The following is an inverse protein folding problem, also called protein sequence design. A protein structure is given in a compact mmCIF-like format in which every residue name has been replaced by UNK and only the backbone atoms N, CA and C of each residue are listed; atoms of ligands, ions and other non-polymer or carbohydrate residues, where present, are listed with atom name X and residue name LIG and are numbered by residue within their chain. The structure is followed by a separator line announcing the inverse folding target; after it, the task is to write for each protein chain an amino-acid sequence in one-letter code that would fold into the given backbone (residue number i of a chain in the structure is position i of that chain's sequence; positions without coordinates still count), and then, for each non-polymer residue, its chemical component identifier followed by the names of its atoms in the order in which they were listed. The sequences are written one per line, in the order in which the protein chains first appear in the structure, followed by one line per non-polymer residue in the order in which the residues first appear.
data_IF_201925312458
#
_entry.id   IF_201925312458
#
_cell.length_a   1.000
_cell.length_b   1.000
_cell.length_c   1.000
_cell.angle_alpha   90.00
_cell.angle_beta   90.00
_cell.angle_gamma   90.00
#
_symmetry.space_group_name_H-M   'P 1'
#
loop_
_entity.id
_entity.type
_entity.pdbx_description
1 polymer ?
#
# COMPACT_ATOMS: atom_id res chain seq x y z
N UNK A 1 -17.33 -6.33 5.50
CA UNK A 1 -16.58 -7.08 3.96
C UNK A 1 -17.13 -7.51 3.18
N UNK A 2 -18.03 -8.75 3.02
CA UNK A 2 -19.24 -9.29 2.18
C UNK A 2 -20.42 -7.87 1.79
N UNK A 3 -20.77 -7.60 2.78
CA UNK A 3 -21.93 -5.83 2.42
C UNK A 3 -20.37 -4.87 1.60
N UNK A 4 -19.44 -4.98 1.72
CA UNK A 4 -18.47 -3.95 0.84
C UNK A 4 -18.38 -4.48 -0.60
N UNK A 5 -18.33 -5.78 -1.02
CA UNK A 5 -18.43 -6.40 -2.21
C UNK A 5 -19.95 -6.43 -3.06
N UNK A 6 -20.94 -6.63 -2.41
CA UNK A 6 -22.40 -6.64 -2.81
C UNK A 6 -22.72 -5.40 -3.13
N UNK A 7 -22.10 -3.78 -2.19
CA UNK A 7 -22.63 -2.66 -2.51
C UNK A 7 -21.87 -2.14 -4.23
N UNK A 8 -20.59 -2.53 -4.03
CA UNK A 8 -19.65 -2.26 -5.12
C UNK A 8 -20.61 -3.03 -6.49
N UNK A 9 -20.62 -4.34 -6.32
CA UNK A 9 -21.65 -4.88 -7.24
C UNK A 9 -23.33 -4.82 -7.82
N UNK A 10 -23.85 -4.44 -6.91
CA UNK A 10 -25.12 -3.55 -7.21
C UNK A 10 -25.04 -2.17 -7.60
N UNK A 11 -23.69 -1.74 -7.64
CA UNK A 11 -23.91 -0.60 -8.39
C UNK A 11 -22.56 -0.60 -9.53
N UNK A 12 -22.73 -1.32 -9.97
CA UNK A 12 -22.33 -1.84 -11.77
C UNK A 12 -21.01 -1.96 -11.60
N UNK A 13 -20.32 -1.90 -10.68
CA UNK A 13 -18.51 -2.16 -10.33
C UNK A 13 -17.92 -3.72 -10.61
N UNK A 14 -17.00 -3.82 -11.86
CA UNK A 14 -16.44 -4.92 -11.76
C UNK A 14 -14.97 -4.97 -11.81
N UNK A 15 -14.67 -6.30 -11.26
CA UNK A 15 -13.15 -6.42 -10.81
C UNK A 15 -12.70 -7.49 -12.40
N UNK A 16 -11.56 -7.37 -12.85
CA UNK A 16 -10.71 -7.75 -13.77
C UNK A 16 -9.00 -7.41 -13.26
N UNK A 17 -8.08 -8.59 -13.72
CA UNK A 17 -6.93 -8.66 -13.59
C UNK A 17 -6.25 -8.26 -14.88
N UNK A 18 -5.70 -7.65 -15.37
CA UNK A 18 -5.13 -7.32 -16.17
C UNK A 18 -3.21 -7.57 -16.74
N UNK A 19 -2.99 -8.23 -17.45
CA UNK A 19 -1.78 -8.57 -17.75
C UNK A 19 -1.07 -7.58 -18.44
N UNK A 20 0.35 -7.02 -18.82
CA UNK A 20 1.18 -6.63 -19.32
C UNK A 20 0.98 -7.18 -21.17
N UNK A 21 0.97 -6.70 -22.13
CA UNK A 21 0.99 -5.62 -22.24
C UNK A 21 -0.57 -4.84 -22.01
N UNK A 22 -0.68 -3.51 -21.64
CA UNK A 22 -1.90 -2.96 -21.49
C UNK A 22 -2.13 -2.41 -22.94
N UNK A 23 -3.57 -1.84 -22.95
CA UNK A 23 -4.13 -1.37 -24.00
C UNK A 23 -3.69 0.69 -23.99
N UNK A 24 -3.69 1.35 -25.00
CA UNK A 24 -3.40 2.68 -24.88
C UNK A 24 -4.80 3.13 -23.80
N UNK A 25 -5.79 3.08 -24.13
CA UNK A 25 -6.99 3.05 -23.34
C UNK A 25 -7.09 3.40 -22.05
N UNK A 26 -6.47 1.99 -21.09
CA UNK A 26 -6.28 1.09 -19.81
C UNK A 26 -5.18 2.04 -19.38
N UNK A 27 -3.95 2.08 -19.96
CA UNK A 27 -2.59 2.98 -19.59
C UNK A 27 -3.19 4.39 -19.35
N UNK A 28 -4.46 5.24 -20.43
CA UNK A 28 -4.86 6.75 -20.18
C UNK A 28 -5.76 6.68 -18.88
N UNK A 29 -6.22 5.73 -18.71
CA UNK A 29 -7.61 5.38 -17.49
C UNK A 29 -7.11 5.00 -16.11
N UNK A 30 -5.52 4.80 -15.89
CA UNK A 30 -4.80 4.41 -14.81
C UNK A 30 -3.96 5.45 -14.54
N UNK A 31 -3.47 6.08 -15.63
CA UNK A 31 -2.84 7.65 -15.49
C UNK A 31 -3.50 8.54 -14.86
N UNK A 32 -4.83 8.48 -15.05
CA UNK A 32 -5.88 9.78 -14.90
C UNK A 32 -6.41 9.20 -13.21
N UNK A 33 -6.24 7.91 -13.17
CA UNK A 33 -6.84 7.48 -11.59
C UNK A 33 -5.65 7.90 -10.68
N UNK A 34 -4.00 7.83 -11.11
CA UNK A 34 -2.75 7.91 -10.78
C UNK A 34 -2.85 9.33 -10.10
N UNK A 35 -3.18 10.01 -11.11
CA UNK A 35 -2.86 11.36 -11.02
C UNK A 35 -3.68 12.04 -10.37
N UNK A 36 -5.18 11.77 -10.97
CA UNK A 36 -5.91 12.32 -9.28
C UNK A 36 -5.81 11.67 -8.00
N UNK A 37 -5.72 10.30 -7.57
CA UNK A 37 -5.33 9.86 -6.01
C UNK A 37 -4.17 10.91 -5.79
N UNK A 38 -2.99 11.28 -6.68
CA UNK A 38 -2.18 11.87 -5.76
C UNK A 38 -2.01 13.45 -5.59
N UNK A 39 -3.35 13.89 -6.30
CA UNK A 39 -3.53 15.08 -5.92
C UNK A 39 -2.44 16.16 -5.61
N UNK A 40 -1.38 16.39 -6.44
CA UNK A 40 -0.34 17.56 -6.42
C UNK A 40 0.33 16.54 -5.57
N UNK A 41 0.31 15.90 -4.77
CA UNK A 41 1.53 15.15 -3.75
C UNK A 41 2.20 14.52 -4.47
N UNK A 42 4.17 14.75 -4.76
CA UNK A 42 4.92 13.98 -4.90
C UNK A 42 5.19 12.72 -4.84
N UNK A 43 5.40 11.80 -6.15
CA UNK A 43 5.86 10.19 -5.73
C UNK A 43 6.63 9.86 -4.79
N UNK A 44 6.63 8.51 -4.53
CA UNK A 44 7.14 8.35 -2.92
C UNK A 44 8.69 7.37 -3.50
N UNK A 45 9.88 7.36 -3.63
CA UNK A 45 10.97 6.02 -3.91
C UNK A 45 11.28 5.20 -3.21
N UNK A 46 12.51 4.63 -3.21
CA UNK A 46 13.14 3.64 -2.44
C UNK A 46 12.47 2.10 -1.96
N UNK A 47 11.19 2.67 -1.17
CA UNK A 47 10.51 1.55 -0.44
C UNK A 47 9.04 1.40 -0.91
N UNK A 48 8.50 2.10 -2.09
CA UNK A 48 7.13 2.24 -2.43
C UNK A 48 7.66 2.23 -4.34
N UNK A 49 6.81 1.46 -5.07
CA UNK A 49 7.08 1.80 -6.18
C UNK A 49 6.53 3.58 -6.84
N UNK A 50 6.73 3.84 -7.92
CA UNK A 50 6.21 4.94 -8.40
C UNK A 50 5.13 4.95 -9.86
N UNK A 51 4.39 5.40 -10.41
CA UNK A 51 3.62 5.29 -11.55
C UNK A 51 4.42 5.78 -12.46
N UNK A 52 5.32 4.34 -13.00
CA UNK A 52 5.86 4.66 -14.37
C UNK A 52 5.35 3.77 -15.43
N UNK A 53 5.41 4.00 -16.55
CA UNK A 53 4.96 2.98 -17.73
C UNK A 53 6.28 1.60 -17.27
N UNK A 54 7.47 2.25 -17.26
CA UNK A 54 8.88 1.05 -17.29
C UNK A 54 8.27 0.32 -15.87
N UNK A 55 7.76 0.64 -14.82
CA UNK A 55 7.64 0.52 -13.50
C UNK A 55 6.32 -0.74 -13.62
N UNK A 56 4.86 -0.42 -13.80
CA UNK A 56 3.77 -0.80 -14.00
C UNK A 56 3.72 -1.76 -15.16
N UNK A 57 4.55 -1.79 -16.37
CA UNK A 57 4.50 -2.60 -17.81
C UNK A 57 4.96 -4.03 -17.10
N UNK A 58 5.68 -4.07 -15.51
CA UNK A 58 6.12 -5.22 -15.37
C UNK A 58 5.94 -6.56 -14.72
N UNK A 59 4.63 -6.11 -14.48
CA UNK A 59 3.48 -7.05 -13.53
C UNK A 59 2.02 -6.71 -13.54
N UNK A 60 1.06 -7.59 -13.68
CA UNK A 60 -0.06 -7.56 -13.97
C UNK A 60 -0.92 -6.50 -13.15
N UNK A 61 -1.95 -6.11 -12.98
CA UNK A 61 -2.57 -4.92 -12.66
C UNK A 61 -4.08 -5.65 -11.99
N UNK A 62 -4.89 -5.49 -10.83
CA UNK A 62 -6.00 -5.44 -10.83
C UNK A 62 -6.82 -4.41 -10.61
N UNK A 63 -7.79 -4.67 -11.18
CA UNK A 63 -8.77 -3.08 -11.66
C UNK A 63 -10.05 -3.25 -10.70
N UNK A 64 -11.14 -1.89 -10.98
CA UNK A 64 -12.30 -1.91 -10.49
C UNK A 64 -12.66 -1.13 -11.49
N UNK A 65 -13.21 -1.44 -12.30
CA UNK A 65 -14.19 -0.98 -13.53
C UNK A 65 -15.86 -0.41 -13.22
N UNK A 66 -16.16 1.23 -13.59
CA UNK A 66 -17.81 1.17 -13.30
C UNK A 66 -18.60 0.30 -13.86
N UNK A 67 -19.62 0.53 -14.24
CA UNK A 67 -20.58 0.28 -15.29
C UNK A 67 -20.60 0.43 -16.67
N UNK A 68 -19.65 1.68 -16.61
CA UNK A 68 -19.51 2.76 -18.26
C UNK A 68 -17.83 1.80 -18.96
N UNK A 69 -17.61 0.85 -17.90
CA UNK A 69 -16.18 0.26 -18.09
C UNK A 69 -14.50 0.84 -17.86
N UNK A 70 -15.48 2.14 -17.41
CA UNK A 70 -13.63 3.14 -17.06
C UNK A 70 -13.29 2.87 -15.52
N UNK A 71 -11.70 2.39 -15.48
CA UNK A 71 -11.08 2.17 -14.93
C UNK A 71 -10.76 3.35 -13.66
N UNK A 72 -11.44 2.38 -12.11
CA UNK A 72 -11.67 3.81 -11.38
C UNK A 72 -10.78 3.58 -10.12
N UNK A 73 -10.48 2.65 -10.16
CA UNK A 73 -9.03 2.09 -8.85
C UNK A 73 -8.66 1.01 -9.38
N UNK A 74 -7.22 1.04 -8.48
CA UNK A 74 -6.25 -0.03 -9.37
C UNK A 74 -5.30 -0.44 -8.17
N UNK A 75 -4.76 -1.53 -8.31
CA UNK A 75 -3.29 -2.05 -7.75
C UNK A 75 -2.53 -2.87 -8.35
N UNK A 76 -1.32 -2.65 -8.29
CA UNK A 76 -0.13 -3.58 -9.15
C UNK A 76 0.40 -4.79 -7.99
N UNK A 77 0.03 -5.98 -8.69
CA UNK A 77 0.54 -7.11 -8.37
C UNK A 77 2.51 -7.48 -8.04
N UNK A 78 2.62 -7.54 -6.42
CA UNK A 78 4.36 -8.05 -6.37
C UNK A 78 4.03 -9.64 -5.78
N UNK A 79 5.19 -10.30 -6.68
CA UNK A 79 5.50 -11.48 -6.53
C UNK A 79 6.43 -11.16 -5.50
N UNK A 80 6.02 -12.21 -4.39
CA UNK A 80 7.34 -13.15 -3.52
C UNK A 80 8.04 -14.03 -4.29
N UNK A 81 9.64 -14.09 -3.71
CA UNK A 81 10.33 -15.13 -4.38
C UNK A 81 9.96 -16.45 -3.85
N UNK A 82 8.57 -17.05 -3.09
CA UNK A 82 8.73 -18.29 -2.57
C UNK A 82 7.50 -18.82 -3.18
N UNK A 83 6.64 -18.30 -4.27
CA UNK A 83 5.36 -18.69 -4.25
C UNK A 83 4.57 -19.02 -3.34
N UNK A 84 4.50 -18.30 -2.28
CA UNK A 84 3.75 -18.81 -1.19
C UNK A 84 2.77 -17.46 -0.20
N UNK A 85 3.23 -16.42 -0.88
CA UNK A 85 3.10 -15.45 -0.45
C UNK A 85 3.06 -14.35 -2.10
N UNK A 86 1.68 -13.42 -2.06
CA UNK A 86 1.26 -12.36 -3.28
C UNK A 86 1.34 -11.28 -1.95
N UNK A 87 1.95 -9.97 -2.62
CA UNK A 87 1.75 -8.55 -2.35
C UNK A 87 1.29 -7.88 -3.33
N UNK A 88 0.55 -6.69 -2.57
CA UNK A 88 0.32 -5.64 -3.64
C UNK A 88 1.20 -4.53 -3.31
N UNK A 89 1.24 -3.67 -4.61
CA UNK A 89 2.26 -2.41 -4.14
C UNK A 89 1.65 -1.08 -4.26
N UNK A 90 1.69 -0.52 -5.46
CA UNK A 90 0.93 0.87 -5.54
C UNK A 90 -0.94 0.41 -5.50
N UNK A 91 -1.56 1.29 -4.65
CA UNK A 91 -3.07 1.03 -4.78
C UNK A 91 -3.94 2.19 -4.80
N UNK A 92 -4.28 2.34 -5.93
CA UNK A 92 -4.18 3.91 -6.38
C UNK A 92 -6.15 3.87 -6.45
N UNK A 93 -6.65 4.88 -6.05
CA UNK A 93 -8.11 4.95 -7.06
C UNK A 93 -8.69 6.80 -6.55
N UNK A 94 -9.58 6.68 -7.11
CA UNK A 94 -10.41 7.44 -7.76
C UNK A 94 -11.14 8.75 -6.50
N UNK A 95 -10.68 9.62 -5.74
CA UNK A 95 -10.90 9.85 -4.55
C UNK A 95 -12.09 11.02 -4.57
N UNK A 96 -12.39 11.05 -5.70
CA UNK A 96 -13.94 11.82 -6.12
C UNK A 96 -14.91 10.71 -5.71
N UNK A 97 -14.76 9.92 -5.79
CA UNK A 97 -15.76 8.78 -5.74
C UNK A 97 -15.99 8.00 -4.04
N UNK A 98 -16.92 8.64 -3.36
CA UNK A 98 -16.88 8.05 -1.73
C UNK A 98 -17.42 6.87 -1.73
N UNK A 99 -16.47 5.21 -2.66
CA UNK A 99 -16.83 4.38 -2.20
C UNK A 99 -15.83 4.01 -1.55
N UNK A 100 -15.78 2.31 -0.38
CA UNK A 100 -14.46 2.19 -0.33
C UNK A 100 -13.43 1.06 -1.24
N UNK A 101 -13.22 1.99 -2.09
CA UNK A 101 -12.14 0.91 -3.04
C UNK A 101 -11.19 0.41 -2.66
N UNK A 102 -10.53 0.64 -1.50
CA UNK A 102 -9.00 0.65 -0.83
C UNK A 102 -9.57 -1.05 -0.42
N UNK A 103 -10.48 -1.01 0.55
CA UNK A 103 -11.45 -2.34 0.76
C UNK A 103 -11.47 -3.22 -0.02
N UNK A 104 -12.43 -3.06 -0.89
CA UNK A 104 -12.95 -3.54 -2.43
C UNK A 104 -11.39 -4.28 -3.32
N UNK A 105 -10.33 -3.66 -3.58
CA UNK A 105 -9.13 -3.68 -3.88
C UNK A 105 -8.22 -5.08 -3.00
N UNK A 106 -8.56 -4.93 -2.10
CA UNK A 106 -7.73 -6.30 -0.92
C UNK A 106 -8.66 -7.15 -1.00
N UNK A 107 -9.89 -6.94 -0.97
CA UNK A 107 -10.86 -8.36 -0.75
C UNK A 107 -10.73 -8.69 -1.75
N UNK A 108 -10.81 -8.39 -3.57
CA UNK A 108 -10.42 -8.69 -4.39
C UNK A 108 -9.92 -9.82 -4.65
N UNK A 109 -8.30 -8.96 -4.45
CA UNK A 109 -6.73 -9.38 -4.63
C UNK A 109 -6.73 -10.78 -3.95
N UNK A 110 -7.34 -10.48 -2.90
CA UNK A 110 -7.01 -11.49 -1.83
C UNK A 110 -7.79 -13.19 -1.97
N UNK A 111 -9.01 -12.90 -2.31
CA UNK A 111 -10.10 -13.34 -3.22
C UNK A 111 -9.23 -14.53 -4.73
N UNK A 112 -8.99 -13.80 -5.46
CA UNK A 112 -8.30 -14.13 -6.55
C UNK A 112 -6.95 -14.73 -6.13
N UNK A 113 -6.22 -14.37 -5.81
CA UNK A 113 -4.77 -14.75 -5.08
C UNK A 113 -5.28 -16.35 -4.48
N UNK A 114 -6.09 -16.28 -3.68
CA UNK A 114 -6.69 -17.81 -2.59
C UNK A 114 -7.14 -18.53 -3.81
N UNK A 115 -7.62 -18.29 -5.28
CA UNK A 115 -8.19 -19.55 -6.01
C UNK A 115 -7.05 -19.83 -6.83
N UNK A 116 -5.63 -18.73 -7.37
CA UNK A 116 -4.60 -19.27 -7.78
C UNK A 116 -3.63 -20.16 -6.58
N UNK A 117 -4.14 -20.60 -5.59
CA UNK A 117 -3.37 -21.38 -4.67
C UNK A 117 -2.56 -21.04 -3.35
N UNK A 118 -2.54 -19.49 -3.39
CA UNK A 118 -1.66 -18.79 -2.64
C UNK A 118 -2.38 -18.85 -1.11
N UNK A 119 -0.95 -19.05 -0.22
CA UNK A 119 -1.10 -19.38 1.07
C UNK A 119 -1.61 -18.20 1.85
N UNK A 120 -0.49 -16.81 1.60
CA UNK A 120 -0.50 -15.70 2.53
C UNK A 120 -0.41 -14.60 1.52
N UNK A 121 -1.05 -13.49 2.11
CA UNK A 121 -1.41 -12.17 1.53
C UNK A 121 -0.91 -11.11 2.37
N UNK A 122 0.50 -10.32 1.73
CA UNK A 122 0.77 -9.66 2.40
C UNK A 122 0.10 -8.07 1.82
N UNK A 123 0.09 -7.41 3.20
CA UNK A 123 -1.34 -6.26 3.45
C UNK A 123 0.27 -5.53 3.28
N UNK A 124 1.42 -5.04 2.72
CA UNK A 124 2.52 -4.08 3.34
C UNK A 124 2.59 -3.69 5.18
N UNK A 125 3.70 -2.82 4.93
CA UNK A 125 4.16 -2.46 6.48
C UNK A 125 3.06 -1.56 6.85
N UNK A 126 2.29 -2.15 8.19
CA UNK A 126 2.42 -0.78 8.79
C UNK A 126 3.06 -0.39 10.10
N UNK A 127 3.66 1.09 9.83
CA UNK A 127 4.07 0.91 10.44
C UNK A 127 4.08 1.40 12.31
N UNK A 128 4.83 1.27 12.90
CA UNK A 128 5.67 1.32 14.05
C UNK A 128 4.55 1.89 15.00
N UNK A 129 4.14 1.03 15.54
CA UNK A 129 2.82 1.11 16.44
C UNK A 129 3.16 1.05 17.92
N UNK A 130 4.45 0.15 17.71
CA UNK A 130 4.97 -0.50 19.05
C UNK A 130 6.57 -0.11 19.51
N UNK A 131 7.19 0.93 18.40
CA UNK A 131 8.34 1.66 18.87
C UNK A 131 8.05 2.19 20.48
N UNK A 132 8.65 2.17 21.20
CA UNK A 132 8.67 2.77 22.46
C UNK A 132 7.95 1.82 23.45
N UNK A 133 7.22 0.52 23.71
CA UNK A 133 6.68 -0.48 24.13
C UNK A 133 7.76 -1.46 24.82
N UNK A 134 8.97 -1.47 24.78
CA UNK A 134 9.63 -2.39 25.17
C UNK A 134 11.10 -1.97 26.25
N UNK A 135 10.30 -2.46 27.72
CA UNK A 135 11.22 -1.99 28.74
C UNK A 135 12.37 -1.89 28.82
N UNK A 136 13.01 -2.37 28.15
CA UNK A 136 14.64 -2.11 27.68
C UNK A 136 15.57 -1.03 27.26
N UNK A 137 14.80 -0.15 27.11
CA UNK A 137 15.20 1.24 26.31
C UNK A 137 15.92 2.39 27.25
N UNK A 138 17.32 2.53 26.40
CA UNK A 138 18.01 3.29 27.39
C UNK A 138 18.06 4.84 27.42
N UNK A 139 17.80 5.69 28.07
CA UNK A 139 17.53 7.21 28.40
C UNK A 139 17.54 7.93 27.08
N UNK A 140 18.38 7.25 26.01
CA UNK A 140 18.54 8.33 24.88
C UNK A 140 17.55 7.96 24.19
N UNK A 141 16.28 6.62 24.19
CA UNK A 141 15.32 6.22 23.41
C UNK A 141 14.04 7.23 23.73
N UNK A 142 14.09 7.62 25.36
CA UNK A 142 13.02 8.66 25.77
C UNK A 142 12.74 10.08 24.72
N UNK A 143 13.70 10.29 23.76
CA UNK A 143 13.82 11.36 23.06
C UNK A 143 13.28 11.33 21.68
N UNK A 144 13.32 9.62 21.29
CA UNK A 144 12.75 9.35 20.05
C UNK A 144 11.29 9.20 20.09
N UNK A 145 10.10 8.96 21.25
CA UNK A 145 9.30 8.85 21.39
C UNK A 145 8.44 10.38 21.43
N UNK A 146 9.35 11.30 21.79
CA UNK A 146 9.05 13.14 21.06
C UNK A 146 9.05 13.26 19.58
N UNK A 147 10.22 12.85 19.19
CA UNK A 147 10.57 12.66 17.67
C UNK A 147 9.20 12.32 17.51
N UNK A 148 8.82 11.17 17.45
CA UNK A 148 7.77 9.78 16.65
C UNK A 148 6.36 10.91 17.33
N UNK A 149 6.06 11.00 18.14
CA UNK A 149 4.59 11.88 18.18
C UNK A 149 4.80 13.59 17.08
N UNK A 150 5.78 13.88 17.17
CA UNK A 150 5.98 14.90 16.11
C UNK A 150 5.92 14.52 14.42
N UNK A 151 6.50 13.36 14.35
CA UNK A 151 6.86 13.00 12.82
C UNK A 151 4.99 12.16 12.36
N UNK A 152 4.25 11.46 13.74
CA UNK A 152 2.80 11.28 13.09
C UNK A 152 2.16 12.50 12.69
N UNK A 153 2.48 13.58 12.35
CA UNK A 153 1.99 14.30 11.25
C UNK A 153 2.28 14.39 10.02
N UNK A 154 3.69 13.36 9.51
CA UNK A 154 3.50 13.59 8.12
C UNK A 154 2.98 12.21 7.62
N UNK A 155 2.39 10.88 8.43
CA UNK A 155 1.56 10.30 7.79
C UNK A 155 0.40 9.64 9.07
N UNK A 156 -0.60 9.57 8.72
CA UNK A 156 -1.73 9.25 9.64
C UNK A 156 -1.42 7.61 10.01
N UNK A 157 -0.25 7.29 10.39
CA UNK A 157 0.10 5.85 11.11
C UNK A 157 -0.45 5.17 11.91
N UNK A 158 -1.66 5.73 13.06
CA UNK A 158 -2.28 5.18 13.54
C UNK A 158 -3.44 4.09 12.61
N UNK A 159 -4.18 5.22 11.57
CA UNK A 159 -5.19 5.08 10.88
C UNK A 159 -5.42 3.78 9.73
N UNK A 160 -3.54 3.22 9.52
CA UNK A 160 -3.15 2.75 8.84
C UNK A 160 -3.04 1.14 9.22
N UNK A 161 -2.49 1.16 10.75
CA UNK A 161 -2.51 -0.27 11.51
C UNK A 161 -4.13 -0.38 11.40
N UNK A 162 -4.94 -0.14 12.44
CA UNK A 162 -6.10 -0.20 12.49
C UNK A 162 -7.44 -0.61 11.52
N UNK A 163 -6.90 0.36 10.03
CA UNK A 163 -7.38 -0.36 8.74
C UNK A 163 -7.33 -1.62 8.63
N UNK A 164 -6.02 -2.09 8.44
CA UNK A 164 -5.23 -3.57 8.04
C UNK A 164 -5.79 -4.42 8.83
N UNK A 165 -6.04 -4.24 10.76
CA UNK A 165 -6.66 -4.83 11.71
C UNK A 165 -7.99 -5.75 11.19
N UNK A 166 -9.00 -4.74 10.43
CA UNK A 166 -9.91 -5.37 9.99
C UNK A 166 -9.99 -6.73 9.31
N UNK A 167 -8.80 -7.37 9.01
CA UNK A 167 -8.56 -7.88 8.21
C UNK A 167 -8.10 -9.15 9.14
N UNK A 168 -7.84 -8.77 10.26
CA UNK A 168 -7.30 -9.99 11.53
C UNK A 168 -6.18 -10.58 10.59
N UNK A 169 -4.95 -9.94 10.13
CA UNK A 169 -4.09 -10.20 9.77
C UNK A 169 -2.95 -10.99 11.14
N UNK A 170 -1.76 -11.85 10.40
CA UNK A 170 -0.83 -11.93 11.68
C UNK A 170 0.30 -10.87 11.42
N UNK A 171 0.71 -10.42 12.58
CA UNK A 171 1.38 -8.55 12.18
C UNK A 171 2.54 -9.97 12.70
N UNK A 172 3.82 -9.75 11.84
CA UNK A 172 5.40 -9.79 11.48
C UNK A 172 6.07 -8.49 12.00
N UNK A 173 7.33 -8.98 13.03
CA UNK A 173 7.94 -7.57 13.22
C UNK A 173 9.00 -7.57 12.17
N UNK A 174 9.64 -5.83 11.61
CA UNK A 174 10.23 -5.79 10.80
C UNK A 174 11.31 -4.73 11.74
N UNK A 175 12.80 -4.52 11.44
CA UNK A 175 13.53 -4.23 12.17
C UNK A 175 14.35 -3.68 10.88
N UNK A 176 15.25 -2.18 11.44
CA UNK A 176 16.18 -1.46 10.67
C UNK A 176 17.20 -1.56 11.85
N UNK A 177 18.07 -2.38 11.20
CA UNK A 177 19.80 -2.46 11.31
C UNK A 177 20.74 -1.30 10.38
N UNK A 178 21.35 -0.81 11.46
CA UNK A 178 21.87 0.31 11.08
C UNK A 178 23.06 0.62 11.99
N UNK A 179 24.40 0.67 11.49
CA UNK A 179 25.58 0.91 12.21
C UNK A 179 25.88 1.60 13.75
N UNK A 180 26.80 0.85 14.55
CA UNK A 180 26.59 1.63 15.92
C UNK A 180 27.09 2.94 15.80
N UNK A 181 27.71 3.24 14.81
CA UNK A 181 28.06 4.72 15.24
C UNK A 181 26.78 6.18 14.52
N UNK A 182 25.65 4.97 14.28
CA UNK A 182 24.46 5.88 14.10
C UNK A 182 23.33 5.89 15.28
N UNK A 183 22.77 7.14 15.39
CA UNK A 183 21.83 7.01 16.82
C UNK A 183 20.30 6.39 15.40
N UNK A 184 19.77 5.65 16.42
CA UNK A 184 18.33 5.32 15.65
C UNK A 184 17.60 6.38 14.83
N UNK A 185 17.63 7.92 15.55
CA UNK A 185 17.34 8.65 14.66
C UNK A 185 17.81 9.37 13.49
N UNK A 186 18.88 9.22 13.45
CA UNK A 186 19.48 9.17 12.19
C UNK A 186 19.69 8.68 11.18
N UNK A 187 19.71 7.26 11.56
CA UNK A 187 19.18 6.16 10.62
C UNK A 187 17.79 6.37 10.24
N UNK A 188 16.96 6.41 11.03
CA UNK A 188 15.66 6.76 10.49
C UNK A 188 15.13 8.37 9.55
N UNK A 189 16.25 9.24 9.71
CA UNK A 189 15.87 10.47 9.01
C UNK A 189 17.05 9.77 7.48
N UNK A 190 17.70 9.05 7.42
CA UNK A 190 18.55 8.64 6.07
C UNK A 190 17.45 8.01 5.52
N UNK A 191 16.39 6.75 5.92
CA UNK A 191 15.49 6.03 5.86
C UNK A 191 14.69 7.17 4.94
N UNK A 192 14.08 8.09 5.52
CA UNK A 192 12.95 9.20 5.55
C UNK A 192 13.54 9.90 4.14
N UNK A 193 14.32 10.30 4.32
CA UNK A 193 15.06 11.16 3.02
C UNK A 193 15.24 10.29 1.86
N UNK A 194 15.68 8.88 1.72
CA UNK A 194 15.75 7.95 0.68
C UNK A 194 14.52 7.93 0.26
N UNK A 195 13.18 8.11 0.66
CA UNK A 195 11.93 7.96 0.68
C UNK A 195 11.49 9.39 -0.40
N UNK A 196 12.12 10.07 0.03
CA UNK A 196 11.77 11.55 -0.50
C UNK A 196 12.37 11.99 -1.33
N UNK A 197 13.51 12.02 -1.28
CA UNK A 197 14.93 11.97 -2.10
C UNK A 197 14.33 11.66 -4.12
N UNK A 198 14.84 12.05 -5.01
CA UNK A 198 14.58 11.73 -6.43
C UNK A 198 15.46 11.29 -6.58
#
# INVERSE_FOLDING_TARGET
MRATLNKLEALGYQFEYLEPPYTYDDWLALTKVSDRWLEGRKEKYFSIGHFTYMYVSKAAILVLRDKEGVIQAFCTEMPSNNNDAISVDLIRWNPEIKLPFMDALYIHSMLYYKEKGFQRFNMGMATLSNVGHLKYAYSREKFARRVYDHFNGIYRFKGLRQYKEKFKPSFESRYLIYHAEYTSWQACLKVISAIHRK
#
